data_IF_824389103459
#
_entry.id   IF_824389103459
#
_cell.length_a   1.000
_cell.length_b   1.000
_cell.length_c   1.000
_cell.angle_alpha   90.00
_cell.angle_beta   90.00
_cell.angle_gamma   90.00
#
_symmetry.space_group_name_H-M   'P 1'
#
loop_
_entity.id
_entity.type
_entity.pdbx_description
1 polymer ?
#
# COMPACT_ATOMS: atom_id res chain seq x y z
N UNK A 1 -0.05 -15.81 -11.77
CA UNK A 1 1.05 -14.55 -11.02
C UNK A 1 0.21 -14.39 -9.59
N UNK A 2 1.04 -13.41 -8.83
CA UNK A 2 0.25 -12.93 -7.77
C UNK A 2 -0.90 -12.14 -8.07
N UNK A 3 -0.96 -11.22 -8.92
CA UNK A 3 -1.75 -10.33 -10.27
C UNK A 3 -3.31 -11.56 -10.36
N UNK A 4 -3.27 -12.38 -10.55
CA UNK A 4 -4.14 -13.27 -10.86
C UNK A 4 -4.70 -13.91 -9.82
N UNK A 5 -3.76 -14.44 -8.99
CA UNK A 5 -4.68 -14.98 -7.74
C UNK A 5 -5.19 -14.14 -6.88
N UNK A 6 -4.77 -12.38 -6.54
CA UNK A 6 -5.73 -11.12 -5.61
C UNK A 6 -6.83 -11.36 -5.97
N UNK A 7 -6.83 -10.84 -8.13
CA UNK A 7 -7.93 -11.01 -8.50
C UNK A 7 -9.05 -11.77 -8.48
N UNK A 8 -8.37 -13.01 -8.83
CA UNK A 8 -9.87 -14.53 -8.30
C UNK A 8 -10.22 -14.34 -6.82
N UNK A 9 -9.00 -14.06 -5.64
CA UNK A 9 -9.95 -13.93 -4.25
C UNK A 9 -10.84 -12.65 -4.27
N UNK A 10 -10.59 -11.78 -5.14
CA UNK A 10 -11.56 -10.27 -4.99
C UNK A 10 -12.75 -10.70 -6.04
N UNK A 11 -12.65 -11.88 -6.88
CA UNK A 11 -13.53 -12.03 -7.53
C UNK A 11 -15.09 -13.28 -6.90
N UNK A 12 -14.22 -13.68 -6.47
CA UNK A 12 -14.97 -14.55 -5.41
C UNK A 12 -15.48 -14.45 -4.23
N UNK A 13 -14.46 -13.66 -3.40
CA UNK A 13 -15.39 -12.87 -2.23
C UNK A 13 -16.99 -12.79 -2.71
N UNK A 14 -17.85 -12.51 -1.71
CA UNK A 14 -18.58 -11.73 -1.35
C UNK A 14 -19.05 -10.70 -0.47
N UNK A 15 -17.83 -10.50 0.22
CA UNK A 15 -17.72 -9.29 1.12
C UNK A 15 -17.41 -8.10 0.55
N UNK A 16 -17.77 -7.03 1.37
CA UNK A 16 -18.01 -4.97 1.14
C UNK A 16 -16.55 -4.92 0.94
N UNK A 17 -15.42 -5.43 1.86
CA UNK A 17 -14.36 -5.24 1.89
C UNK A 17 -13.42 -6.33 1.59
N UNK A 18 -12.34 -5.91 1.01
CA UNK A 18 -11.34 -7.12 0.96
C UNK A 18 -10.05 -6.65 1.04
N UNK A 19 -9.28 -7.70 1.89
CA UNK A 19 -7.84 -7.23 1.75
C UNK A 19 -7.15 -8.24 1.05
N UNK A 20 -5.92 -7.59 0.80
CA UNK A 20 -4.63 -8.13 0.21
C UNK A 20 -3.33 -7.82 1.04
N UNK A 21 -2.42 -9.13 1.45
CA UNK A 21 -1.77 -9.11 2.45
C UNK A 21 -0.72 -10.25 1.48
N UNK A 22 0.51 -9.85 1.81
CA UNK A 22 1.36 -10.66 1.82
C UNK A 22 1.52 -12.02 2.58
N UNK A 23 2.08 -13.53 2.06
CA UNK A 23 1.74 -14.60 3.02
C UNK A 23 3.03 -14.13 4.21
N UNK A 24 3.83 -13.66 3.70
CA UNK A 24 5.46 -13.16 4.91
C UNK A 24 5.15 -11.93 6.07
N UNK A 25 4.06 -11.78 5.55
CA UNK A 25 3.48 -10.53 6.44
C UNK A 25 2.97 -11.15 7.91
N UNK A 26 3.34 -10.54 9.35
CA UNK A 26 2.40 -10.52 10.24
C UNK A 26 1.76 -9.40 10.41
N UNK A 27 0.47 -9.59 11.33
CA UNK A 27 -0.48 -8.79 11.88
C UNK A 27 -0.55 -8.75 12.99
N UNK A 28 -0.75 -7.22 13.52
CA UNK A 28 -1.18 -6.88 14.86
C UNK A 28 -2.64 -7.40 15.48
N UNK A 29 -2.79 -8.16 16.54
CA UNK A 29 -4.36 -8.75 16.62
C UNK A 29 -5.30 -7.38 16.31
N UNK A 30 -4.97 -6.42 16.65
CA UNK A 30 -6.24 -5.46 16.34
C UNK A 30 -5.75 -4.87 14.91
N UNK A 31 -5.47 -5.43 14.03
CA UNK A 31 -4.85 -4.27 12.52
C UNK A 31 -6.31 -4.10 11.74
N UNK A 32 -7.29 -5.42 11.81
CA UNK A 32 -8.51 -4.93 11.40
C UNK A 32 -9.26 -4.50 11.49
N UNK A 33 -9.53 -4.60 13.23
CA UNK A 33 -10.14 -3.35 13.37
C UNK A 33 -10.19 -1.70 13.43
N UNK A 34 -8.79 -1.76 13.43
CA UNK A 34 -8.35 -0.35 12.75
C UNK A 34 -8.41 -0.45 11.44
N UNK A 35 -8.38 -1.44 10.40
CA UNK A 35 -9.10 -0.79 9.21
C UNK A 35 -10.65 -0.93 8.93
N UNK A 36 -11.25 -1.58 9.55
CA UNK A 36 -12.96 -1.47 9.56
C UNK A 36 -13.65 -0.71 10.24
N UNK A 37 -12.55 0.20 11.23
CA UNK A 37 -12.82 1.92 11.77
C UNK A 37 -13.26 2.81 10.73
N UNK A 38 -11.72 2.58 9.94
CA UNK A 38 -11.33 3.93 8.58
C UNK A 38 -12.44 3.67 7.56
N UNK A 39 -13.01 2.88 7.35
CA UNK A 39 -14.15 2.61 6.25
C UNK A 39 -14.94 3.11 7.06
N UNK A 40 -15.35 2.99 8.22
CA UNK A 40 -16.68 3.09 9.07
C UNK A 40 -16.47 4.51 9.73
N UNK A 41 -15.47 5.77 9.86
CA UNK A 41 -15.59 7.46 10.00
C UNK A 41 -15.84 7.58 9.85
N UNK A 42 -17.22 8.56 10.25
CA UNK A 42 -18.17 9.26 9.70
C UNK A 42 -17.62 10.19 9.47
N UNK A 43 -17.27 10.33 7.56
CA UNK A 43 -16.25 11.31 6.71
C UNK A 43 -17.58 11.96 5.69
N UNK A 44 -17.05 13.16 5.55
CA UNK A 44 -17.60 13.75 4.32
C UNK A 44 -17.42 12.81 2.87
N UNK A 45 -16.41 12.61 2.61
CA UNK A 45 -15.79 11.28 1.92
C UNK A 45 -16.16 9.88 1.83
N UNK A 46 -16.41 9.33 0.77
CA UNK A 46 -15.80 7.62 1.09
C UNK A 46 -14.70 7.38 0.92
N UNK A 47 -14.61 6.35 1.94
CA UNK A 47 -13.35 5.75 1.52
C UNK A 47 -12.91 4.80 1.26
N UNK A 48 -12.85 4.44 -0.41
CA UNK A 48 -12.58 3.37 -1.01
C UNK A 48 -11.33 2.27 -0.79
N UNK A 49 -10.14 2.97 -0.11
CA UNK A 49 -9.12 2.22 0.06
C UNK A 49 -8.48 2.38 1.29
N UNK A 50 -7.57 1.39 2.14
CA UNK A 50 -6.96 1.72 3.33
C UNK A 50 -5.27 1.15 3.36
N UNK A 51 -4.50 1.69 3.14
CA UNK A 51 -3.26 1.44 3.96
C UNK A 51 -2.59 1.60 5.07
N UNK A 52 -1.56 1.21 5.61
CA UNK A 52 -1.00 1.56 6.58
C UNK A 52 0.03 0.83 6.76
N UNK A 53 0.74 1.83 8.14
CA UNK A 53 2.13 1.55 8.49
C UNK A 53 2.61 0.13 8.18
N UNK A 54 4.21 -0.46 7.63
CA UNK A 54 4.50 -1.85 7.45
C UNK A 54 5.85 -1.63 8.68
N UNK A 55 6.07 -1.73 9.26
CA UNK A 55 7.21 -1.94 10.10
C UNK A 55 8.53 -3.74 9.61
N UNK A 56 9.25 -3.83 9.87
CA UNK A 56 10.72 -4.51 9.98
C UNK A 56 10.35 -5.32 10.88
N UNK A 57 10.55 -6.40 10.95
CA UNK A 57 10.53 -7.82 11.96
C UNK A 57 11.42 -8.56 12.28
N UNK A 58 12.88 -8.26 11.31
CA UNK A 58 13.64 -8.77 11.54
C UNK A 58 14.40 -8.59 13.54
N UNK A 59 14.69 -9.82 13.50
CA UNK A 59 15.39 -10.07 15.14
C UNK A 59 14.70 -9.95 16.13
N UNK A 60 12.86 -9.88 15.57
CA UNK A 60 12.01 -9.76 16.60
C UNK A 60 11.24 -10.73 17.11
N UNK A 61 11.14 -11.42 18.50
CA UNK A 61 10.76 -12.51 18.93
C UNK A 61 9.18 -12.81 18.42
N UNK A 62 9.07 -14.10 17.82
CA UNK A 62 7.20 -14.17 17.32
C UNK A 62 7.13 -15.29 17.92
N UNK A 63 6.29 -15.91 18.61
CA UNK A 63 5.81 -16.75 18.98
C UNK A 63 4.55 -17.26 18.73
N UNK A 64 3.52 -17.85 19.21
CA UNK A 64 2.48 -18.56 18.39
C UNK A 64 1.32 -17.46 17.47
N UNK A 65 2.35 -17.23 16.59
CA UNK A 65 1.97 -16.18 15.37
C UNK A 65 1.58 -14.76 16.05
N UNK A 66 2.06 -14.30 16.85
CA UNK A 66 2.20 -13.36 17.85
C UNK A 66 3.80 -13.02 17.95
N UNK A 67 3.73 -11.38 17.92
CA UNK A 67 4.75 -10.73 18.02
C UNK A 67 5.12 -10.52 19.51
N UNK A 68 5.92 -11.07 20.24
CA UNK A 68 5.99 -11.13 21.25
C UNK A 68 6.74 -9.92 21.83
N UNK A 69 8.09 -9.91 21.07
CA UNK A 69 9.04 -8.49 21.69
C UNK A 69 9.57 -8.26 20.60
N UNK A 70 9.80 -6.31 20.59
CA UNK A 70 10.17 -6.07 19.48
C UNK A 70 11.89 -5.51 19.61
N UNK A 71 12.89 -5.78 19.01
CA UNK A 71 14.06 -6.07 18.40
C UNK A 71 14.50 -5.19 17.56
N UNK A 72 15.65 -4.36 17.64
CA UNK A 72 15.89 -3.49 16.57
C UNK A 72 17.21 -4.89 15.73
N UNK A 73 17.11 -5.20 14.45
CA UNK A 73 18.07 -5.40 13.68
C UNK A 73 19.14 -5.52 14.26
N UNK A 74 19.43 -6.99 13.89
CA UNK A 74 21.13 -7.43 14.16
C UNK A 74 21.56 -6.96 12.82
N UNK A 75 21.53 -6.85 11.82
CA UNK A 75 22.07 -7.29 10.83
C UNK A 75 21.89 -5.56 10.32
N UNK A 76 23.17 -4.95 9.85
CA UNK A 76 23.11 -3.73 9.13
C UNK A 76 22.27 -3.06 8.43
N UNK A 77 22.66 -3.85 7.37
CA UNK A 77 21.88 -3.89 6.03
C UNK A 77 19.87 -3.47 6.09
N UNK A 78 18.99 -4.72 7.28
CA UNK A 78 17.92 -4.62 7.96
C UNK A 78 18.07 -3.34 8.59
N UNK A 79 19.11 -2.93 9.24
CA UNK A 79 18.81 -1.53 10.44
C UNK A 79 18.68 -0.42 9.18
N UNK A 80 19.00 0.14 8.04
CA UNK A 80 19.29 1.07 6.63
C UNK A 80 17.83 0.22 6.26
N UNK A 81 17.25 -0.28 6.30
CA UNK A 81 15.84 -0.70 5.51
C UNK A 81 14.97 -0.41 6.70
N UNK A 82 15.17 -0.69 7.78
CA UNK A 82 13.98 0.04 8.70
C UNK A 82 14.05 1.86 8.87
N UNK A 83 14.99 2.13 8.79
CA UNK A 83 15.03 3.81 8.62
C UNK A 83 14.42 3.99 7.36
N UNK A 84 14.60 3.41 6.92
CA UNK A 84 13.77 3.97 5.15
C UNK A 84 12.65 3.28 5.16
N UNK A 85 11.94 2.59 6.00
CA UNK A 85 10.69 2.10 5.90
C UNK A 85 10.14 3.25 6.82
N UNK A 86 10.58 3.86 7.83
CA UNK A 86 10.25 4.55 8.98
C UNK A 86 10.04 5.78 8.18
N UNK A 87 10.86 6.56 7.41
CA UNK A 87 10.76 7.60 6.48
C UNK A 87 9.86 7.54 5.58
N UNK A 88 9.73 6.35 4.74
CA UNK A 88 8.82 6.06 3.60
C UNK A 88 7.54 6.05 4.20
N UNK A 89 6.87 5.15 5.07
CA UNK A 89 5.55 4.65 5.66
C UNK A 89 5.17 6.11 6.97
N UNK A 90 5.97 6.45 7.57
CA UNK A 90 5.34 7.40 8.57
C UNK A 90 5.52 8.81 8.19
N UNK A 91 6.72 9.51 7.32
CA UNK A 91 6.47 10.82 7.43
C UNK A 91 6.24 10.88 5.81
N UNK A 92 6.79 10.03 4.68
CA UNK A 92 5.99 10.32 3.27
C UNK A 92 4.70 9.40 2.88
N UNK A 93 4.18 8.38 3.38
CA UNK A 93 2.69 8.21 3.01
C UNK A 93 1.61 8.52 3.80
N UNK A 94 2.46 8.79 4.91
CA UNK A 94 1.24 10.06 5.92
C UNK A 94 0.75 11.01 5.49
N UNK A 95 2.30 12.23 4.63
CA UNK A 95 1.73 13.65 4.17
C UNK A 95 1.25 13.22 3.24
N UNK A 96 1.13 12.78 2.73
CA UNK A 96 0.66 12.20 1.01
C UNK A 96 -1.04 11.69 1.65
N UNK A 97 -1.15 11.03 1.96
CA UNK A 97 -2.04 10.91 2.48
C UNK A 97 -3.16 11.69 3.23
N UNK A 98 -2.75 12.60 3.96
CA UNK A 98 -3.32 13.71 4.70
C UNK A 98 -3.76 14.85 3.62
N UNK A 99 -3.03 15.27 2.77
CA UNK A 99 -3.40 15.63 1.64
C UNK A 99 -4.12 15.16 0.25
N UNK A 100 -4.68 13.78 0.35
CA UNK A 100 -5.15 13.11 -0.39
C UNK A 100 -4.58 12.91 -1.36
N UNK A 101 -3.70 12.55 -1.57
CA UNK A 101 -2.58 12.48 -2.14
C UNK A 101 -1.60 11.95 -2.97
N UNK A 102 -2.66 10.09 -2.44
CA UNK A 102 -1.28 9.01 -1.64
C UNK A 102 -1.48 8.54 -3.54
N UNK A 103 0.07 7.58 -4.04
CA UNK A 103 -0.66 7.26 -4.95
C UNK A 103 0.02 5.68 -4.60
N UNK A 104 0.22 5.11 -3.62
CA UNK A 104 0.51 3.62 -3.38
C UNK A 104 0.34 3.26 -2.00
N UNK A 105 -1.03 2.04 -1.89
CA UNK A 105 -0.72 1.51 -0.70
C UNK A 105 0.46 0.20 -1.23
N UNK A 106 1.22 -0.29 -0.12
CA UNK A 106 1.97 -1.31 -0.14
C UNK A 106 1.36 -2.76 -0.07
N UNK A 107 1.31 -3.38 -1.35
CA UNK A 107 0.80 -4.95 -1.39
C UNK A 107 0.82 -5.70 -0.28
N UNK A 108 2.01 -5.59 0.88
CA UNK A 108 2.47 -6.32 2.28
C UNK A 108 0.77 -5.99 3.18
N UNK A 109 -0.05 -4.77 3.00
CA UNK A 109 -1.05 -4.46 4.18
C UNK A 109 -1.61 -3.57 2.73
N UNK A 110 -2.81 -3.94 2.18
CA UNK A 110 -3.64 -3.15 1.40
C UNK A 110 -5.15 -3.71 1.41
N UNK A 111 -6.13 -2.30 1.89
CA UNK A 111 -7.59 -2.94 2.07
C UNK A 111 -8.25 -2.01 1.15
N UNK A 112 -9.27 -2.89 0.19
CA UNK A 112 -10.17 -1.95 -0.92
C UNK A 112 -11.70 -2.45 -0.36
N UNK A 113 -12.68 -1.35 -0.56
CA UNK A 113 -13.68 -1.82 -1.15
C UNK A 113 -14.14 -2.63 -2.87
N UNK A 114 -14.22 -3.41 -1.78
CA UNK A 114 -14.75 -4.29 -3.25
C UNK A 114 -14.92 -4.18 -4.48
N UNK A 115 -16.34 -3.65 -4.72
CA UNK A 115 -16.90 -3.18 -6.24
C UNK A 115 -15.78 -2.29 -6.90
N UNK A 116 -15.54 -0.85 -6.19
CA UNK A 116 -14.16 -0.20 -6.68
C UNK A 116 -13.32 -1.44 -7.35
N UNK A 117 -12.25 -1.98 -6.46
CA UNK A 117 -11.60 -2.85 -6.58
C UNK A 117 -11.94 -3.19 -7.76
N UNK A 118 -12.80 -3.93 -8.55
CA UNK A 118 -13.72 -4.42 -9.78
C UNK A 118 -13.98 -3.89 -10.25
N UNK A 119 -14.45 -2.64 -10.05
CA UNK A 119 -14.79 -1.65 -11.61
C UNK A 119 -13.52 -1.04 -11.89
N UNK A 120 -12.47 -1.18 -11.23
CA UNK A 120 -11.14 -0.41 -11.71
C UNK A 120 -10.66 -1.71 -12.78
N UNK A 121 -10.71 -2.79 -12.48
CA UNK A 121 -10.52 -3.83 -13.12
C UNK A 121 -9.16 -4.61 -12.32
N UNK A 122 -9.14 -4.78 -10.79
CA UNK A 122 -8.52 -5.29 -10.45
C UNK A 122 -6.96 -5.00 -10.16
N UNK A 123 -6.43 -5.92 -10.16
CA UNK A 123 -4.55 -5.65 -10.09
C UNK A 123 -4.32 -5.93 -11.71
N UNK A 124 -3.21 -5.23 -12.17
CA UNK A 124 -2.75 -5.31 -13.67
C UNK A 124 -1.80 -6.72 -13.57
N UNK A 125 -2.21 -7.43 -14.15
CA UNK A 125 -1.26 -8.77 -14.45
C UNK A 125 0.10 -8.08 -14.87
N UNK A 126 0.13 -7.54 -15.80
CA UNK A 126 0.98 -6.83 -17.03
C UNK A 126 2.53 -6.27 -16.26
N UNK A 127 1.75 -5.80 -15.21
CA UNK A 127 3.34 -4.82 -14.85
C UNK A 127 3.53 -5.62 -13.11
N UNK A 128 4.76 -5.05 -12.66
CA UNK A 128 5.24 -5.66 -11.46
C UNK A 128 5.17 -4.46 -9.93
N UNK A 129 4.68 -3.30 -10.82
CA UNK A 129 4.08 -2.26 -9.50
C UNK A 129 2.40 -2.38 -9.24
N UNK A 130 2.07 -3.72 -9.26
CA UNK A 130 0.38 -4.00 -9.01
C UNK A 130 -0.23 -3.13 -8.16
N UNK A 131 0.69 -3.13 -7.15
CA UNK A 131 -0.04 -2.41 -5.94
C UNK A 131 -0.02 -0.99 -5.87
N UNK A 132 1.35 0.13 -6.81
CA UNK A 132 0.96 1.25 -6.86
C UNK A 132 -0.48 1.62 -8.20
N UNK A 133 -0.39 0.43 -9.04
CA UNK A 133 -0.82 0.63 -10.56
C UNK A 133 -2.68 0.55 -10.13
N UNK A 134 -3.32 -0.40 -9.10
CA UNK A 134 -4.64 -0.24 -8.60
C UNK A 134 -4.99 0.48 -8.03
N UNK A 135 -3.83 1.73 -7.07
CA UNK A 135 -4.00 3.34 -6.72
C UNK A 135 -4.31 4.08 -7.72
N UNK A 136 -3.73 4.13 -8.68
CA UNK A 136 -3.79 4.54 -10.10
C UNK A 136 -5.09 4.95 -10.64
N UNK A 137 -5.42 3.90 -10.88
CA UNK A 137 -6.43 3.28 -11.49
C UNK A 137 -7.96 3.97 -10.65
N UNK A 138 -7.70 3.54 -9.33
CA UNK A 138 -8.89 4.23 -8.56
C UNK A 138 -8.60 5.80 -8.56
N UNK A 139 -7.34 6.68 -8.75
CA UNK A 139 -7.53 8.09 -8.61
C UNK A 139 -8.15 8.38 -10.00
N UNK A 140 -8.48 7.68 -11.31
CA UNK A 140 -8.80 8.07 -12.37
C UNK A 140 -10.59 8.18 -12.21
N UNK A 141 -11.05 7.56 -11.03
CA UNK A 141 -12.16 7.35 -10.70
C UNK A 141 -12.96 9.18 -9.67
N UNK A 142 -12.01 9.73 -10.18
CA UNK A 142 -12.38 11.27 -9.26
C UNK A 142 -13.20 11.86 -10.45
N UNK A 143 -13.73 11.54 -11.64
CA UNK A 143 -14.72 11.59 -12.22
C UNK A 143 -16.00 11.87 -11.54
N UNK A 144 -16.30 10.49 -10.78
CA UNK A 144 -17.65 10.46 -10.12
C UNK A 144 -18.09 11.24 -9.19
N UNK A 145 -19.23 11.26 -9.27
CA UNK A 145 -20.23 12.10 -8.49
C UNK A 145 -19.82 12.60 -7.00
N UNK A 146 -19.53 11.10 -6.41
CA UNK A 146 -19.15 10.82 -5.07
C UNK A 146 -17.99 11.02 -4.68
N UNK A 147 -18.01 12.07 -3.44
CA UNK A 147 -16.26 12.44 -2.88
C UNK A 147 -15.87 11.36 -2.65
N UNK A 148 -14.43 10.60 -2.50
CA UNK A 148 -14.04 9.45 -2.11
C UNK A 148 -12.49 9.83 -1.19
N UNK A 149 -11.98 9.19 -0.89
CA UNK A 149 -11.09 8.77 -0.01
C UNK A 149 -9.65 8.00 -0.03
N UNK A 150 -8.47 7.84 0.05
CA UNK A 150 -7.81 6.99 0.07
C UNK A 150 -7.30 7.00 1.12
N UNK A 151 -7.52 6.27 2.67
CA UNK A 151 -6.74 6.61 3.94
C UNK A 151 -5.41 5.86 3.94
N UNK A 152 -4.56 6.20 5.05
CA UNK A 152 -3.38 5.61 5.42
C UNK A 152 -3.29 5.67 6.89
N UNK A 153 -3.50 4.46 7.38
CA UNK A 153 -3.25 4.29 9.12
C UNK A 153 -2.04 4.57 9.91
N UNK A 154 -1.53 5.32 10.79
CA UNK A 154 -0.17 5.95 10.90
C UNK A 154 0.34 4.42 11.68
N UNK A 155 -0.52 3.57 12.81
CA UNK A 155 -0.21 2.74 13.76
C UNK A 155 0.48 1.58 12.77
N UNK A 156 1.54 1.03 13.76
CA UNK A 156 2.00 -0.41 12.65
C UNK A 156 1.38 -1.35 12.86
N UNK A 157 0.54 -1.64 12.08
CA UNK A 157 -0.27 -2.93 11.90
C UNK A 157 -0.18 -4.21 10.95
N UNK A 158 1.35 -3.97 10.31
CA UNK A 158 1.95 -4.59 9.41
C UNK A 158 2.99 -4.69 9.67
N UNK A 159 3.76 -6.02 10.02
CA UNK A 159 5.28 -6.64 10.35
C UNK A 159 6.07 -7.35 9.27
N UNK A 160 6.98 -6.90 8.10
CA UNK A 160 7.39 -7.98 7.39
C UNK A 160 9.22 -8.43 7.77
N UNK A 161 9.84 -9.08 7.45
CA UNK A 161 10.95 -9.45 7.15
C UNK A 161 11.54 -8.16 6.00
N UNK A 162 13.09 -8.02 5.99
CA UNK A 162 13.56 -7.52 4.93
C UNK A 162 14.95 -7.73 4.87
N UNK A 163 15.62 -8.07 3.89
CA UNK A 163 16.66 -9.13 3.26
C UNK A 163 17.75 -8.05 3.56
N UNK A 164 18.46 -9.52 4.78
CA UNK A 164 19.43 -9.34 5.06
C UNK A 164 21.09 -9.54 4.12
N UNK A 165 20.84 -10.02 2.89
CA UNK A 165 21.69 -10.20 1.76
C UNK A 165 21.69 -8.98 0.48
N UNK A 166 22.56 -8.74 0.23
CA UNK A 166 22.72 -7.33 -0.37
C UNK A 166 22.30 -7.41 -1.80
N UNK A 167 22.33 -8.78 -2.49
CA UNK A 167 22.07 -9.13 -3.48
C UNK A 167 20.94 -9.09 -3.70
N UNK A 168 20.30 -10.14 -2.73
CA UNK A 168 18.22 -10.00 -3.03
C UNK A 168 17.79 -8.65 -2.57
N UNK A 169 18.93 -7.73 -1.92
CA UNK A 169 18.06 -6.35 -1.94
C UNK A 169 18.12 -5.51 -2.59
N UNK A 170 19.17 -5.31 -3.56
CA UNK A 170 19.30 -5.20 -4.98
C UNK A 170 18.27 -5.49 -6.17
N UNK A 171 18.15 -7.19 -6.12
CA UNK A 171 17.38 -7.13 -7.10
C UNK A 171 15.53 -7.16 -6.40
N UNK A 172 15.37 -7.45 -5.24
CA UNK A 172 14.13 -5.97 -5.08
C UNK A 172 14.05 -5.24 -5.22
N UNK A 173 14.75 -3.94 -4.91
CA UNK A 173 14.71 -2.66 -5.31
C UNK A 173 14.87 -2.50 -6.82
N UNK A 174 15.51 -3.18 -7.56
CA UNK A 174 15.06 -3.05 -9.16
C UNK A 174 13.76 -3.37 -9.50
N UNK A 175 13.03 -4.48 -9.11
CA UNK A 175 11.79 -4.78 -9.28
C UNK A 175 10.88 -3.53 -8.86
N UNK A 176 11.08 -2.89 -7.89
CA UNK A 176 10.22 -1.90 -7.11
C UNK A 176 10.53 -0.41 -8.36
N UNK A 177 11.48 -0.28 -8.49
CA UNK A 177 12.06 0.58 -9.35
C UNK A 177 11.49 0.64 -10.58
N UNK A 178 11.59 -0.70 -11.13
CA UNK A 178 10.59 -0.99 -12.71
C UNK A 178 9.67 -0.79 -12.44
N UNK A 179 8.90 -1.27 -11.27
CA UNK A 179 7.36 -1.15 -11.13
C UNK A 179 6.57 0.32 -11.34
N UNK A 180 7.57 0.84 -10.40
CA UNK A 180 7.34 2.49 -10.07
C UNK A 180 7.58 2.91 -11.57
N UNK A 181 8.04 3.12 -12.02
CA UNK A 181 8.40 3.72 -13.56
C UNK A 181 7.46 3.01 -14.52
N UNK A 182 7.05 1.91 -14.95
CA UNK A 182 5.97 1.35 -15.30
C UNK A 182 4.45 1.99 -15.40
N UNK A 183 4.42 2.42 -14.06
CA UNK A 183 3.38 2.58 -13.59
C UNK A 183 2.96 4.07 -14.44
N UNK A 184 4.50 4.79 -13.48
CA UNK A 184 4.52 6.36 -13.74
C UNK A 184 4.01 6.71 -15.20
N UNK A 185 4.86 6.06 -15.75
CA UNK A 185 5.00 6.07 -17.64
C UNK A 185 3.78 5.82 -18.56
N UNK A 186 3.03 4.37 -17.67
CA UNK A 186 1.37 4.45 -18.34
C UNK A 186 0.22 5.39 -17.90
N UNK A 187 0.78 5.88 -16.62
CA UNK A 187 -0.21 7.01 -16.47
C UNK A 187 -0.15 8.73 -16.41
N UNK A 188 1.04 8.82 -17.09
CA UNK A 188 2.02 9.72 -17.68
C UNK A 188 0.88 11.15 -18.17
N UNK A 189 -0.66 11.04 -18.06
CA UNK A 189 -1.50 12.12 -18.46
C UNK A 189 -2.02 12.68 -17.31
N UNK A 190 -1.59 12.34 -16.10
CA UNK A 190 -1.80 12.31 -14.77
C UNK A 190 -0.64 13.71 -14.28
N UNK A 191 0.50 13.38 -15.00
CA UNK A 191 1.58 14.57 -14.70
C UNK A 191 1.25 15.90 -14.83
N UNK A 192 1.79 16.82 -14.16
CA UNK A 192 1.08 18.58 -14.03
C UNK A 192 -0.43 18.67 -14.67
N UNK A 193 -1.39 17.64 -14.39
CA UNK A 193 -2.65 17.51 -14.65
C UNK A 193 -3.36 18.23 -13.81
N UNK A 194 -4.05 19.27 -13.77
CA UNK A 194 -4.99 19.98 -12.80
C UNK A 194 -6.42 19.38 -12.38
N UNK A 195 -6.82 18.30 -13.29
CA UNK A 195 -8.20 17.79 -13.12
C UNK A 195 -7.98 16.85 -11.77
N UNK A 196 -6.78 16.41 -11.45
CA UNK A 196 -6.51 15.59 -10.96
C UNK A 196 -5.70 16.39 -9.45
N UNK A 197 -5.76 17.72 -9.06
CA UNK A 197 -5.79 18.24 -7.77
C UNK A 197 -4.13 18.27 -8.12
N UNK A 198 -4.02 18.36 -6.51
CA UNK A 198 -2.79 17.69 -5.84
C UNK A 198 -2.24 17.18 -6.09
N UNK A 199 -2.71 15.57 -6.38
CA UNK A 199 -1.82 14.49 -6.89
C UNK A 199 -1.46 14.69 -8.29
N UNK A 200 -1.96 15.00 -9.60
CA UNK A 200 -1.16 15.90 -10.73
C UNK A 200 -0.11 16.90 -10.33
N UNK A 201 -0.60 17.85 -9.65
CA UNK A 201 0.48 19.14 -9.54
C UNK A 201 1.68 18.89 -8.62
N UNK A 202 1.70 18.01 -7.37
CA UNK A 202 2.12 18.15 -6.65
C UNK A 202 2.88 16.33 -6.11
N UNK A 203 2.02 15.08 -6.01
CA UNK A 203 2.43 14.01 -6.08
C UNK A 203 2.69 13.47 -6.88
N UNK A 204 2.12 13.64 -8.10
CA UNK A 204 2.84 12.70 -9.26
C UNK A 204 4.42 13.15 -9.34
N UNK A 205 4.48 14.67 -9.62
CA UNK A 205 5.86 15.05 -9.87
C UNK A 205 6.85 15.00 -9.00
N UNK A 206 6.59 14.96 -7.70
CA UNK A 206 7.47 14.26 -6.72
C UNK A 206 8.35 12.76 -6.72
N UNK A 207 7.33 11.96 -7.37
CA UNK A 207 7.58 10.79 -7.63
C UNK A 207 8.67 10.32 -8.42
#
# INVERSE_FOLDING_TARGET
GKSDALNAGISLSTSKYVGCIDVDCLLQPDALLHVVKSFFQRSKKRVIAVGGVIRVANSCVIAGGQLEEIKLPTNWLARFQLLEYTRSFILGRMAWGRIDSLLIISGAFGFFEREIALAVGGYDTKTVGEDMEIIFKMRYMHERKEPYTIEYIPDPLCWTEVPEDLKILVNQRDRWARGNLETLFKHKDMLFNSKFGRLGLLSYPYW
#
